data_IF_705900174865
#
_entry.id   IF_705900174865
#
_cell.length_a   1.000
_cell.length_b   1.000
_cell.length_c   1.000
_cell.angle_alpha   90.00
_cell.angle_beta   90.00
_cell.angle_gamma   90.00
#
_symmetry.space_group_name_H-M   'P 1'
#
loop_
_entity.id
_entity.type
_entity.pdbx_description
1 polymer ?
#
# COMPACT_ATOMS: atom_id res chain seq x y z
N UNK A 1 14.08 -44.96 12.13
CA UNK A 1 14.27 -43.71 12.97
C UNK A 1 13.41 -42.60 13.00
N UNK A 2 12.30 -42.93 13.72
CA UNK A 2 11.23 -41.33 13.85
C UNK A 2 12.13 -40.81 14.98
N UNK A 3 13.01 -39.96 14.51
CA UNK A 3 13.55 -39.48 15.98
C UNK A 3 12.90 -37.66 16.10
N UNK A 4 12.11 -37.56 16.56
CA UNK A 4 11.77 -36.18 17.25
C UNK A 4 11.94 -35.45 16.72
N UNK A 5 11.31 -34.65 15.59
CA UNK A 5 11.18 -33.24 15.87
C UNK A 5 9.68 -32.85 16.57
N UNK A 6 10.29 -32.66 18.21
CA UNK A 6 9.49 -32.08 18.96
C UNK A 6 9.69 -30.48 18.69
N UNK A 7 8.63 -30.05 18.17
CA UNK A 7 8.68 -28.74 17.76
C UNK A 7 8.00 -28.04 19.45
N UNK A 8 9.37 -27.47 20.13
CA UNK A 8 9.74 -26.58 21.55
C UNK A 8 8.17 -25.49 21.31
N UNK A 9 7.21 -25.88 21.55
CA UNK A 9 5.87 -25.02 21.95
C UNK A 9 6.35 -24.50 23.00
N UNK A 10 7.19 -23.23 22.81
CA UNK A 10 7.29 -22.13 24.07
C UNK A 10 5.79 -21.64 23.59
N UNK A 11 4.65 -21.43 24.62
CA UNK A 11 3.61 -20.69 24.80
C UNK A 11 4.33 -19.72 25.33
N UNK A 12 4.41 -18.68 25.14
CA UNK A 12 4.49 -17.13 25.96
C UNK A 12 3.51 -16.52 26.20
N UNK A 13 2.29 -16.83 26.89
CA UNK A 13 1.30 -15.71 27.77
C UNK A 13 1.77 -15.09 28.17
N UNK A 14 1.83 -13.50 27.57
CA UNK A 14 2.32 -12.30 28.33
C UNK A 14 0.74 -11.87 28.55
N UNK A 15 -0.18 -11.98 29.14
CA UNK A 15 -1.23 -11.14 29.82
C UNK A 15 -0.64 -9.59 29.71
N UNK A 16 -0.70 -9.36 28.87
CA UNK A 16 -0.69 -7.61 28.45
C UNK A 16 -2.08 -7.57 27.99
N UNK A 17 -3.30 -6.80 28.72
CA UNK A 17 -5.17 -6.79 29.26
C UNK A 17 -5.43 -7.07 27.66
N UNK A 18 -4.44 -7.06 26.49
CA UNK A 18 -5.49 -7.13 25.01
C UNK A 18 -4.75 -7.90 24.19
N UNK A 19 -3.31 -8.20 24.06
CA UNK A 19 -2.98 -9.00 22.94
C UNK A 19 -2.46 -10.18 22.90
N UNK A 20 -3.42 -11.43 22.13
CA UNK A 20 -2.70 -12.91 22.21
C UNK A 20 -1.84 -13.00 21.19
N UNK A 21 -0.71 -13.24 21.66
CA UNK A 21 0.67 -13.36 20.38
C UNK A 21 0.80 -15.20 21.02
N UNK A 22 0.39 -15.99 19.80
CA UNK A 22 1.17 -17.20 19.32
C UNK A 22 1.94 -17.66 18.67
N UNK A 23 3.34 -18.18 18.88
CA UNK A 23 4.23 -18.02 18.40
C UNK A 23 4.69 -19.54 18.01
N UNK A 24 4.91 -19.97 16.98
CA UNK A 24 5.50 -21.28 16.09
C UNK A 24 7.02 -21.03 15.37
N UNK A 25 7.83 -21.69 15.73
CA UNK A 25 9.09 -20.94 14.99
C UNK A 25 9.17 -22.34 14.08
N UNK A 26 9.22 -21.70 12.88
CA UNK A 26 10.40 -22.42 11.59
C UNK A 26 11.18 -22.05 10.46
N UNK A 27 12.32 -22.20 11.12
CA UNK A 27 13.24 -21.51 10.67
C UNK A 27 14.04 -20.14 11.34
N UNK A 28 13.90 -19.43 10.34
CA UNK A 28 14.30 -17.62 10.26
C UNK A 28 12.79 -17.39 10.59
N UNK A 29 11.96 -18.22 10.52
CA UNK A 29 10.21 -17.38 10.07
C UNK A 29 9.67 -18.33 11.24
N UNK A 30 8.49 -16.98 11.89
CA UNK A 30 7.30 -17.40 13.36
C UNK A 30 6.51 -17.34 12.41
N UNK A 31 5.40 -18.69 12.53
CA UNK A 31 3.89 -18.32 12.29
C UNK A 31 3.29 -17.70 13.72
N UNK A 32 2.55 -16.57 13.69
CA UNK A 32 2.38 -15.39 14.44
C UNK A 32 0.94 -15.31 14.75
N UNK A 33 0.30 -14.63 15.63
CA UNK A 33 -1.13 -14.17 15.39
C UNK A 33 -0.77 -12.54 16.73
N UNK A 34 -1.60 -11.87 16.16
CA UNK A 34 -2.21 -10.95 16.95
C UNK A 34 -3.51 -9.81 16.96
N UNK A 35 -4.01 -9.89 17.44
CA UNK A 35 -5.80 -9.27 17.47
C UNK A 35 -5.55 -7.97 18.12
N UNK A 36 -5.94 -7.22 17.52
CA UNK A 36 -6.37 -5.71 17.95
C UNK A 36 -7.87 -5.68 17.95
N UNK A 37 -8.17 -5.08 19.14
CA UNK A 37 -9.65 -5.28 19.80
C UNK A 37 -9.83 -3.62 19.69
N UNK A 38 -10.93 -2.98 19.65
CA UNK A 38 -12.05 -2.20 19.62
C UNK A 38 -11.61 -0.81 18.72
N UNK A 39 -11.27 -1.49 17.15
CA UNK A 39 -10.58 -0.83 16.21
C UNK A 39 -11.88 -0.45 14.71
N UNK A 40 -12.57 0.61 15.72
CA UNK A 40 -13.86 1.12 14.47
C UNK A 40 -13.34 1.15 12.99
N UNK A 41 -11.91 1.91 13.21
CA UNK A 41 -11.46 2.51 11.57
C UNK A 41 -10.52 1.65 11.40
N UNK A 42 -10.75 0.10 10.93
CA UNK A 42 -10.32 -0.64 10.13
C UNK A 42 -11.42 -1.91 9.47
N UNK A 43 -11.66 -1.87 8.14
CA UNK A 43 -12.19 -2.60 7.13
C UNK A 43 -11.02 -3.34 6.58
N UNK A 44 -11.07 -4.37 6.40
CA UNK A 44 -10.44 -4.84 5.43
C UNK A 44 -10.50 -4.41 3.70
N UNK A 45 -11.65 -4.85 3.42
CA UNK A 45 -12.16 -4.54 1.90
C UNK A 45 -11.69 -3.30 1.73
N UNK A 46 -11.92 -1.94 2.69
CA UNK A 46 -11.80 -0.50 2.36
C UNK A 46 -10.29 -0.32 2.03
N UNK A 47 -9.42 -0.78 2.88
CA UNK A 47 -7.93 -0.72 2.48
C UNK A 47 -7.36 -1.36 1.76
N UNK A 48 -7.99 -2.50 0.86
CA UNK A 48 -7.12 -3.43 -0.26
C UNK A 48 -7.66 -3.20 -1.60
N UNK A 49 -9.18 -2.52 -1.34
CA UNK A 49 -9.81 -2.32 -2.59
C UNK A 49 -9.75 -0.57 -2.85
N UNK A 50 -9.68 0.24 -2.40
CA UNK A 50 -9.17 1.34 -2.61
C UNK A 50 -8.11 1.95 -3.61
N UNK A 51 -7.44 0.87 -4.17
CA UNK A 51 -6.24 1.38 -5.32
C UNK A 51 -5.34 1.75 -4.51
N UNK A 52 -4.86 1.41 -3.19
CA UNK A 52 -3.38 2.06 -2.76
C UNK A 52 -2.12 0.73 -2.69
N UNK A 53 -2.52 0.00 -3.02
CA UNK A 53 -2.05 -1.83 -2.90
C UNK A 53 -2.35 -2.74 -3.85
N UNK A 54 -1.67 -3.84 -3.99
CA UNK A 54 -1.68 -4.67 -5.40
C UNK A 54 -0.75 -5.97 -4.94
N UNK A 55 -0.77 -6.18 -3.82
CA UNK A 55 -0.58 -7.65 -3.07
C UNK A 55 -1.14 -7.95 -1.96
N UNK A 56 -2.78 -7.45 -2.20
CA UNK A 56 -3.51 -8.08 -0.97
C UNK A 56 -3.89 -8.66 -1.91
N UNK A 57 -5.18 -9.76 -1.18
CA UNK A 57 -5.78 -11.01 -2.13
C UNK A 57 -6.81 -11.47 -1.15
N UNK A 58 -8.05 -11.20 -1.50
CA UNK A 58 -9.46 -11.65 -0.90
C UNK A 58 -9.76 -13.23 -0.94
N UNK A 59 -9.95 -13.93 0.29
CA UNK A 59 -10.33 -15.32 0.33
C UNK A 59 -11.82 -15.63 0.49
N UNK A 60 -11.67 -16.77 0.54
CA UNK A 60 -13.18 -17.72 0.23
C UNK A 60 -13.65 -17.27 1.39
N UNK A 61 -13.49 -17.22 2.23
CA UNK A 61 -13.71 -16.86 3.77
C UNK A 61 -13.83 -15.03 4.38
N UNK A 62 -13.96 -14.46 3.30
CA UNK A 62 -14.10 -12.96 3.30
C UNK A 62 -12.78 -12.01 4.12
N UNK A 63 -11.64 -12.97 4.35
CA UNK A 63 -10.54 -12.12 4.94
C UNK A 63 -9.27 -11.91 3.55
N UNK A 64 -8.70 -11.37 3.69
CA UNK A 64 -7.62 -10.82 2.91
C UNK A 64 -6.11 -11.45 3.31
N UNK A 65 -5.73 -12.14 2.31
CA UNK A 65 -3.86 -12.50 2.51
C UNK A 65 -2.92 -11.44 1.61
N UNK A 66 -2.23 -11.13 1.88
CA UNK A 66 -1.33 -10.53 1.42
C UNK A 66 0.31 -10.69 2.16
N UNK A 67 1.27 -9.90 1.05
CA UNK A 67 2.32 -10.01 1.30
C UNK A 67 3.16 -8.52 1.56
N UNK A 68 3.99 -8.55 2.27
CA UNK A 68 4.61 -6.70 2.75
C UNK A 68 6.23 -6.99 3.28
N UNK A 69 7.33 -6.66 2.44
CA UNK A 69 8.53 -7.20 3.21
C UNK A 69 8.87 -8.41 2.86
N UNK A 70 8.93 -9.25 3.90
CA UNK A 70 9.10 -10.52 4.15
C UNK A 70 7.69 -11.59 4.79
N UNK A 71 6.76 -10.71 5.39
CA UNK A 71 5.62 -11.12 6.18
C UNK A 71 4.71 -11.73 4.83
N UNK A 72 4.35 -12.91 5.17
CA UNK A 72 3.00 -13.23 4.96
C UNK A 72 2.30 -12.98 5.85
N UNK A 73 0.66 -12.22 5.62
CA UNK A 73 -0.13 -11.77 6.95
C UNK A 73 -1.56 -12.21 5.75
N UNK A 74 -2.60 -12.80 6.54
CA UNK A 74 -3.93 -13.05 6.72
C UNK A 74 -4.54 -11.94 7.60
N UNK A 75 -5.44 -10.56 6.96
CA UNK A 75 -6.04 -10.29 8.17
C UNK A 75 -7.58 -10.50 7.91
N UNK A 76 -8.41 -10.67 8.75
CA UNK A 76 -9.87 -11.07 8.56
C UNK A 76 -10.49 -10.14 10.17
N UNK A 77 -11.37 -9.41 9.60
CA UNK A 77 -12.18 -8.72 10.48
C UNK A 77 -13.36 -9.84 11.51
N UNK A 78 -13.28 -9.96 12.55
CA UNK A 78 -14.48 -10.77 13.49
C UNK A 78 -14.96 -9.79 14.32
N UNK A 79 -16.72 -9.31 14.01
CA UNK A 79 -16.76 -8.49 14.92
C UNK A 79 -16.37 -7.31 15.36
N UNK A 80 -15.91 -6.74 16.46
CA UNK A 80 -14.82 -5.96 17.18
C UNK A 80 -13.34 -6.06 17.15
N UNK A 81 -13.14 -6.90 16.55
CA UNK A 81 -11.55 -7.11 16.29
C UNK A 81 -11.26 -7.36 15.04
N UNK A 82 -10.13 -6.91 15.03
CA UNK A 82 -8.83 -7.40 13.76
C UNK A 82 -7.96 -8.27 14.11
N UNK A 83 -8.13 -9.60 13.38
CA UNK A 83 -7.34 -11.02 13.57
C UNK A 83 -6.05 -10.81 12.06
N UNK A 84 -4.94 -10.90 12.86
CA UNK A 84 -3.82 -11.06 11.71
C UNK A 84 -2.85 -12.05 12.29
N UNK A 85 -2.91 -12.83 11.58
CA UNK A 85 -2.50 -14.19 11.53
C UNK A 85 -1.72 -14.28 10.34
N UNK A 86 -0.11 -15.04 10.76
CA UNK A 86 1.04 -14.90 9.22
C UNK A 86 1.79 -15.64 9.82
N UNK A 87 3.05 -15.47 9.19
CA UNK A 87 3.85 -15.75 9.42
C UNK A 87 5.36 -14.86 8.97
N UNK A 88 5.86 -14.25 9.98
CA UNK A 88 7.26 -13.17 9.74
C UNK A 88 8.78 -13.69 10.50
N UNK A 89 9.24 -12.81 10.02
CA UNK A 89 10.98 -12.93 10.45
C UNK A 89 10.99 -12.15 11.97
N UNK A 90 10.19 -11.13 12.10
CA UNK A 90 10.07 -9.71 13.43
C UNK A 90 8.31 -10.42 13.90
N UNK A 91 8.39 -9.54 14.92
CA UNK A 91 7.33 -9.29 15.53
C UNK A 91 6.34 -9.21 14.57
N UNK A 92 4.99 -9.99 14.48
CA UNK A 92 3.61 -9.33 13.58
C UNK A 92 3.45 -8.24 14.38
N UNK A 93 2.74 -7.96 15.44
CA UNK A 93 2.58 -6.72 16.02
C UNK A 93 3.34 -5.71 16.09
N UNK A 94 4.25 -5.34 15.97
CA UNK A 94 4.93 -4.48 15.60
C UNK A 94 4.99 -4.26 14.19
N UNK A 95 5.08 -5.15 13.11
CA UNK A 95 4.76 -5.25 11.75
C UNK A 95 3.71 -4.38 10.67
N UNK A 96 2.60 -5.10 11.79
CA UNK A 96 1.51 -4.68 11.62
C UNK A 96 0.73 -3.01 12.42
N UNK A 97 1.41 -2.63 13.49
CA UNK A 97 1.48 -1.25 13.57
C UNK A 97 1.98 -0.46 12.63
N UNK A 98 2.93 -0.66 12.16
CA UNK A 98 3.74 0.35 11.35
C UNK A 98 3.10 0.36 9.92
N UNK A 99 2.98 -1.09 8.96
CA UNK A 99 1.85 -0.90 8.29
C UNK A 99 0.92 -0.73 8.04
N UNK A 100 0.16 -1.16 8.76
CA UNK A 100 -1.28 -0.34 8.84
C UNK A 100 -1.29 1.03 9.17
N UNK A 101 -0.54 1.46 10.00
CA UNK A 101 -0.57 3.14 10.19
C UNK A 101 -1.76 2.68 11.57
N UNK A 102 -1.77 1.77 12.83
CA UNK A 102 -2.39 1.72 13.83
C UNK A 102 -1.98 2.60 14.70
N UNK A 103 -0.92 3.63 14.89
CA UNK A 103 -1.14 4.22 16.03
C UNK A 103 -1.85 5.48 15.28
N UNK A 104 -2.18 5.89 14.13
CA UNK A 104 -3.04 7.16 13.85
C UNK A 104 -4.32 6.73 14.03
N UNK A 105 -4.74 8.30 14.32
CA UNK A 105 -6.05 8.13 15.38
C UNK A 105 -7.21 8.66 13.66
N UNK A 106 -7.82 7.19 13.12
CA UNK A 106 -8.79 7.89 11.95
C UNK A 106 -9.89 8.60 12.29
N UNK A 107 -10.10 8.23 13.44
CA UNK A 107 -11.49 8.70 14.13
C UNK A 107 -11.63 10.31 14.60
N UNK A 108 -10.44 10.61 14.68
CA UNK A 108 -9.90 12.12 14.80
C UNK A 108 -9.94 12.78 13.12
N UNK A 109 -9.01 11.97 12.34
CA UNK A 109 -8.64 12.37 10.97
C UNK A 109 -10.46 12.55 10.39
N UNK A 110 -11.32 11.59 10.31
CA UNK A 110 -12.28 11.28 9.75
C UNK A 110 -13.71 12.29 10.22
N UNK A 111 -13.34 12.68 11.77
CA UNK A 111 -14.22 14.01 12.35
C UNK A 111 -13.63 15.42 11.75
N UNK A 112 -12.41 15.57 11.49
CA UNK A 112 -11.95 16.75 11.03
C UNK A 112 -12.73 17.23 9.43
N UNK A 113 -12.60 15.96 8.72
CA UNK A 113 -13.07 15.74 7.14
C UNK A 113 -14.35 16.19 6.61
N UNK A 114 -14.89 14.77 7.63
CA UNK A 114 -16.91 15.17 7.72
C UNK A 114 -17.17 16.63 8.36
N UNK A 115 -16.68 17.20 8.33
CA UNK A 115 -17.23 18.67 8.67
C UNK A 115 -16.43 19.68 7.54
N UNK A 116 -15.95 19.65 6.51
CA UNK A 116 -15.34 20.04 5.49
C UNK A 116 -16.67 20.77 4.75
N UNK A 117 -17.43 19.26 4.25
CA UNK A 117 -18.56 19.40 3.12
C UNK A 117 -19.36 17.56 3.20
N UNK A 118 -20.64 18.12 2.95
CA UNK A 118 -21.71 16.07 2.70
C UNK A 118 -20.96 15.09 2.19
N UNK A 119 -19.87 15.97 0.61
CA UNK A 119 -19.43 15.13 -0.15
C UNK A 119 -17.86 14.16 0.74
N UNK A 120 -17.11 14.98 1.50
CA UNK A 120 -16.58 14.13 2.08
C UNK A 120 -17.47 13.35 3.74
N UNK A 121 -18.13 13.88 4.26
CA UNK A 121 -19.08 13.08 5.17
C UNK A 121 -19.40 11.80 4.52
N UNK A 122 -20.36 11.92 2.99
CA UNK A 122 -21.26 10.95 2.70
C UNK A 122 -20.04 9.82 2.24
N UNK A 123 -18.47 10.04 1.47
CA UNK A 123 -17.23 8.99 0.99
C UNK A 123 -16.77 8.77 2.07
N UNK A 124 -16.82 9.13 3.66
CA UNK A 124 -16.33 8.94 5.19
C UNK A 124 -17.09 7.43 5.37
N UNK A 125 -18.19 7.88 5.08
CA UNK A 125 -19.71 6.77 5.30
C UNK A 125 -19.34 5.89 4.81
N UNK A 126 -19.03 5.89 3.76
CA UNK A 126 -19.09 4.78 2.76
C UNK A 126 -17.82 4.14 2.96
N UNK A 127 -16.58 4.71 3.19
CA UNK A 127 -15.30 3.82 3.14
C UNK A 127 -15.04 4.05 4.47
N UNK A 128 -15.82 4.16 5.50
CA UNK A 128 -15.51 4.36 6.87
C UNK A 128 -13.94 3.40 7.50
N UNK A 129 -13.67 2.58 7.05
CA UNK A 129 -12.16 1.77 7.21
C UNK A 129 -11.62 1.86 6.52
N UNK A 130 -11.09 2.95 5.52
CA UNK A 130 -9.88 2.82 5.12
C UNK A 130 -8.99 3.57 6.37
N UNK A 131 -7.76 2.96 5.92
CA UNK A 131 -6.43 3.71 6.18
C UNK A 131 -5.14 3.35 5.54
N UNK A 132 -4.42 4.83 5.69
CA UNK A 132 -3.22 4.65 4.36
C UNK A 132 -2.49 3.84 4.73
N UNK A 133 -2.04 2.97 4.22
CA UNK A 133 -1.10 2.18 4.40
C UNK A 133 0.20 2.55 3.91
N UNK A 134 1.56 2.00 5.28
CA UNK A 134 2.82 2.55 5.13
C UNK A 134 3.57 1.22 4.55
N UNK A 135 3.35 1.42 3.18
CA UNK A 135 4.17 0.30 1.92
C UNK A 135 5.53 0.60 2.06
N UNK A 136 6.28 -0.32 1.83
CA UNK A 136 7.85 -0.35 1.49
C UNK A 136 7.95 0.87 -0.08
N UNK A 137 9.24 1.53 0.06
CA UNK A 137 8.99 2.70 -1.04
C UNK A 137 9.63 2.01 -2.08
N UNK A 138 10.73 1.20 -2.21
CA UNK A 138 10.88 0.22 -3.51
C UNK A 138 9.26 -0.06 -4.49
N UNK A 139 9.17 -0.82 -3.69
CA UNK A 139 7.91 -1.95 -3.87
C UNK A 139 6.79 -0.91 -4.25
N UNK A 140 6.75 0.18 -3.67
CA UNK A 140 5.43 1.03 -3.97
C UNK A 140 5.95 1.77 -5.04
N UNK A 141 6.71 2.17 -5.27
CA UNK A 141 7.85 2.91 -6.61
C UNK A 141 7.67 2.15 -8.24
N UNK A 142 8.02 1.18 -7.75
CA UNK A 142 8.36 0.03 -8.92
C UNK A 142 6.58 -0.50 -9.58
N UNK A 143 6.04 -0.96 -7.97
CA UNK A 143 4.42 -0.83 -8.52
C UNK A 143 3.34 0.18 -9.12
N UNK A 144 4.08 1.72 -9.12
CA UNK A 144 3.22 2.91 -9.09
C UNK A 144 3.93 2.87 -10.76
N UNK A 145 4.88 2.41 -10.90
CA UNK A 145 5.12 2.98 -12.63
C UNK A 145 4.74 1.88 -13.67
N UNK A 146 4.35 0.72 -13.32
CA UNK A 146 3.27 -0.54 -13.33
C UNK A 146 2.37 -0.04 -13.88
N UNK A 147 1.56 0.59 -12.56
CA UNK A 147 -0.16 1.44 -13.12
C UNK A 147 -0.42 2.06 -13.89
N UNK A 148 0.77 2.57 -14.62
CA UNK A 148 0.78 4.05 -15.67
C UNK A 148 -0.20 2.90 -16.65
N UNK A 149 -0.99 4.08 -17.04
CA UNK A 149 -2.01 3.76 -17.90
C UNK A 149 -2.41 1.67 -18.14
N UNK A 150 -2.80 1.26 -17.12
CA UNK A 150 -2.99 -0.09 -16.62
C UNK A 150 -4.63 -0.19 -15.91
N UNK A 151 -4.67 -1.13 -15.80
CA UNK A 151 -5.86 -1.43 -14.89
C UNK A 151 -5.18 -2.73 -13.71
N UNK A 152 -5.96 -2.83 -12.75
CA UNK A 152 -5.96 -2.98 -11.43
C UNK A 152 -5.59 -4.89 -11.74
N UNK A 153 -6.58 -5.63 -12.11
CA UNK A 153 -5.70 -7.11 -12.23
C UNK A 153 -4.62 -7.47 -12.70
N UNK A 154 -4.11 -6.32 -13.77
CA UNK A 154 -3.12 -6.73 -14.89
C UNK A 154 -2.01 -6.65 -13.84
N UNK A 155 -1.85 -5.08 -13.23
CA UNK A 155 -1.27 -4.42 -12.08
C UNK A 155 -0.52 -5.79 -10.99
N UNK A 156 -1.58 -6.45 -10.68
CA UNK A 156 -1.47 -7.54 -9.58
C UNK A 156 -1.05 -8.69 -10.10
N UNK A 157 -1.39 -9.14 -11.28
CA UNK A 157 -0.84 -10.23 -11.98
C UNK A 157 0.70 -9.85 -12.89
N UNK A 158 0.82 -8.76 -13.48
CA UNK A 158 2.69 -8.88 -13.72
C UNK A 158 3.54 -8.31 -11.99
N UNK A 159 3.16 -7.75 -10.84
CA UNK A 159 4.03 -7.72 -9.57
C UNK A 159 3.98 -8.85 -9.12
N UNK A 160 2.84 -9.90 -9.20
CA UNK A 160 2.95 -11.23 -8.91
C UNK A 160 4.18 -12.01 -9.74
N UNK A 161 4.30 -11.92 -11.17
CA UNK A 161 5.58 -12.66 -11.82
C UNK A 161 6.58 -11.89 -11.67
N UNK A 162 6.62 -10.78 -11.73
CA UNK A 162 8.37 -10.07 -11.31
C UNK A 162 8.63 -11.07 -9.50
N UNK A 163 7.61 -10.65 -8.19
CA UNK A 163 8.27 -11.32 -7.44
C UNK A 163 8.38 -12.97 -7.46
N UNK A 164 7.39 -13.88 -8.43
CA UNK A 164 7.86 -15.08 -8.67
C UNK A 164 9.05 -15.37 -8.93
N UNK A 165 9.71 -14.61 -10.34
CA UNK A 165 10.71 -14.55 -10.86
C UNK A 165 11.71 -14.11 -10.32
N UNK A 166 12.24 -13.39 -9.61
CA UNK A 166 12.98 -12.43 -8.68
C UNK A 166 13.05 -12.61 -6.92
N UNK A 167 12.16 -12.56 -6.64
CA UNK A 167 11.69 -12.65 -5.27
C UNK A 167 12.03 -13.71 -4.14
N UNK A 168 12.36 -13.87 -3.35
CA UNK A 168 12.54 -15.05 -2.37
C UNK A 168 11.16 -15.94 -1.64
N UNK A 169 10.81 -17.12 -2.20
CA UNK A 169 9.79 -17.51 -1.96
C UNK A 169 9.39 -17.99 -0.41
N UNK A 170 7.94 -17.78 -0.08
CA UNK A 170 8.05 -18.21 1.28
C UNK A 170 6.86 -19.45 1.58
N UNK A 171 6.94 -20.10 2.23
CA UNK A 171 6.03 -21.01 2.25
C UNK A 171 4.77 -21.07 3.53
N UNK A 172 3.74 -20.67 3.13
CA UNK A 172 2.69 -20.77 4.79
C UNK A 172 1.34 -21.16 4.50
N UNK A 173 1.03 -21.94 5.03
CA UNK A 173 -0.67 -22.38 4.85
C UNK A 173 -0.60 -23.58 3.62
N UNK A 174 0.60 -24.20 3.50
CA UNK A 174 0.51 -24.93 2.13
C UNK A 174 0.26 -23.61 1.03
N UNK A 175 0.70 -22.63 0.77
CA UNK A 175 0.80 -21.97 -0.71
C UNK A 175 1.54 -21.16 -0.29
N UNK A 176 2.31 -20.71 -1.65
CA UNK A 176 3.21 -20.44 -1.95
C UNK A 176 3.59 -18.93 -2.32
N UNK A 177 4.44 -17.93 -1.94
CA UNK A 177 4.14 -16.67 -1.78
C UNK A 177 5.54 -16.18 -2.07
N UNK A 178 5.34 -14.72 -2.71
CA UNK A 178 7.10 -14.87 -2.99
C UNK A 178 7.43 -13.30 -3.04
N UNK A 179 8.54 -12.88 -2.14
CA UNK A 179 8.66 -11.80 -1.79
C UNK A 179 8.83 -10.35 -2.77
N UNK A 180 8.67 -9.57 -2.49
CA UNK A 180 8.85 -8.23 -3.88
C UNK A 180 10.73 -8.66 -3.88
N UNK A 181 10.79 -8.41 -5.16
CA UNK A 181 12.67 -8.66 -5.44
C UNK A 181 13.33 -7.01 -4.38
N UNK A 182 14.28 -7.50 -4.20
CA UNK A 182 15.57 -6.22 -3.92
C UNK A 182 15.78 -5.42 -5.37
N UNK A 183 16.20 -3.98 -5.04
CA UNK A 183 17.11 -3.60 -6.67
C UNK A 183 17.59 -4.43 -7.27
N UNK A 184 18.71 -5.10 -6.55
CA UNK A 184 19.85 -5.73 -6.37
C UNK A 184 18.93 -7.18 -7.43
N UNK A 185 18.26 -8.01 -6.70
CA UNK A 185 17.26 -9.27 -6.99
C UNK A 185 16.83 -9.01 -8.67
N UNK A 186 15.98 -7.76 -8.81
CA UNK A 186 15.60 -7.20 -10.13
C UNK A 186 16.42 -6.49 -11.18
N UNK A 187 17.58 -6.04 -10.59
CA UNK A 187 18.75 -5.69 -11.57
C UNK A 187 19.19 -7.03 -12.61
N UNK A 188 18.64 -7.98 -11.86
CA UNK A 188 19.29 -9.34 -12.90
C UNK A 188 18.03 -9.82 -14.29
N UNK A 189 17.03 -8.83 -14.37
CA UNK A 189 16.46 -8.78 -15.17
C UNK A 189 17.05 -8.19 -16.49
N UNK A 190 16.45 -8.66 -17.86
CA UNK A 190 16.78 -8.02 -18.69
C UNK A 190 15.81 -7.31 -19.10
N UNK A 191 15.52 -6.33 -19.96
CA UNK A 191 14.47 -5.07 -20.77
C UNK A 191 13.45 -6.82 -21.16
N UNK A 192 14.34 -7.70 -22.05
CA UNK A 192 13.54 -8.33 -22.64
C UNK A 192 12.85 -9.35 -21.56
N UNK A 193 13.27 -10.05 -20.36
CA UNK A 193 12.70 -10.52 -19.50
C UNK A 193 11.17 -9.65 -19.04
N UNK A 194 11.63 -8.60 -18.47
CA UNK A 194 10.62 -7.41 -17.72
C UNK A 194 9.36 -7.72 -18.83
N UNK A 195 9.63 -7.71 -20.20
CA UNK A 195 8.27 -7.35 -21.50
C UNK A 195 7.91 -8.80 -21.50
N UNK A 196 8.81 -9.81 -21.60
CA UNK A 196 8.10 -11.53 -21.41
C UNK A 196 7.21 -11.56 -19.96
N UNK A 197 7.71 -11.30 -19.13
CA UNK A 197 6.74 -11.10 -17.92
C UNK A 197 5.56 -10.27 -17.91
N UNK A 198 5.04 -9.31 -18.91
CA UNK A 198 4.15 -8.64 -19.51
C UNK A 198 3.94 -7.10 -19.27
N UNK A 199 5.31 -6.41 -18.88
CA UNK A 199 5.17 -4.95 -18.31
C UNK A 199 4.91 -4.25 -19.58
N UNK A 200 4.93 -5.07 -20.65
CA UNK A 200 4.97 -3.92 -22.35
C UNK A 200 5.69 -2.85 -21.90
N UNK A 201 5.33 -1.78 -22.86
CA UNK A 201 6.07 -0.14 -22.58
C UNK A 201 6.73 0.07 -21.33
N UNK A 202 6.10 -0.79 -20.44
CA UNK A 202 7.03 -0.44 -18.85
C UNK A 202 8.08 -1.00 -18.74
N UNK A 203 8.38 -1.69 -19.45
CA UNK A 203 9.21 -2.77 -19.27
C UNK A 203 11.35 -1.72 -19.17
N UNK A 204 11.51 -1.22 -20.21
CA UNK A 204 12.34 0.17 -20.56
C UNK A 204 12.38 1.05 -18.79
N UNK A 205 11.26 1.36 -18.92
CA UNK A 205 11.38 2.23 -17.16
C UNK A 205 11.32 1.65 -15.57
N UNK A 206 10.97 0.47 -16.04
CA UNK A 206 11.07 -0.32 -14.57
C UNK A 206 12.96 -1.02 -14.66
N UNK A 207 13.44 -1.11 -15.69
CA UNK A 207 14.86 -1.39 -15.86
C UNK A 207 15.67 -0.52 -15.32
N UNK A 208 15.22 0.67 -16.00
CA UNK A 208 15.86 2.32 -15.95
C UNK A 208 15.87 2.60 -14.43
N UNK A 209 14.94 2.45 -13.96
CA UNK A 209 14.66 2.55 -12.38
C UNK A 209 15.42 1.90 -11.48
N UNK A 210 15.42 0.65 -11.52
CA UNK A 210 16.03 -0.39 -10.89
C UNK A 210 17.38 -0.16 -10.91
N UNK A 211 18.06 0.01 -12.46
CA UNK A 211 19.73 0.66 -12.57
C UNK A 211 19.70 1.76 -11.65
N UNK A 212 19.35 2.87 -11.86
CA UNK A 212 19.19 4.07 -11.06
C UNK A 212 19.59 3.97 -9.40
N UNK A 213 18.58 2.89 -8.62
CA UNK A 213 18.84 2.26 -7.57
C UNK A 213 20.06 1.93 -6.99
N UNK A 214 19.78 1.09 -7.90
CA UNK A 214 21.46 -0.18 -7.93
C UNK A 214 22.30 0.32 -8.06
N UNK A 215 22.83 1.67 -8.74
CA UNK A 215 23.89 2.11 -9.06
C UNK A 215 24.09 3.35 -7.62
N UNK A 216 22.90 3.96 -7.27
CA UNK A 216 22.63 4.33 -6.26
C UNK A 216 21.87 3.65 -4.93
N UNK A 217 23.23 2.78 -3.91
CA UNK A 217 22.15 2.10 -2.74
C UNK A 217 21.45 3.25 -1.71
N UNK A 218 22.07 4.63 -1.58
CA UNK A 218 21.56 5.47 -0.74
C UNK A 218 20.42 5.88 -1.29
N UNK A 219 20.22 6.23 -2.32
CA UNK A 219 19.05 6.81 -3.10
C UNK A 219 17.47 6.95 -2.24
N UNK A 220 17.29 5.55 -1.97
CA UNK A 220 15.90 5.24 -1.45
C UNK A 220 15.88 6.17 -0.17
N UNK A 221 16.73 6.02 0.95
CA UNK A 221 17.45 6.73 2.12
C UNK A 221 17.27 8.19 1.84
N UNK A 222 17.54 8.55 1.02
CA UNK A 222 17.72 9.85 0.54
C UNK A 222 16.42 10.63 0.50
N UNK A 223 15.48 9.91 -0.58
CA UNK A 223 14.27 10.37 -0.54
C UNK A 223 13.10 10.10 0.79
N UNK A 224 13.77 8.79 1.93
CA UNK A 224 13.05 9.10 2.71
C UNK A 224 13.26 10.01 4.03
N UNK A 225 14.40 10.65 3.79
CA UNK A 225 15.13 11.78 4.48
C UNK A 225 14.86 12.80 4.40
N UNK A 226 14.40 13.25 3.33
CA UNK A 226 14.08 13.92 2.62
C UNK A 226 12.21 14.77 3.22
N UNK A 227 12.21 16.26 3.62
CA UNK A 227 11.02 16.47 4.43
C UNK A 227 10.05 17.12 3.59
N UNK A 228 10.82 18.39 2.92
CA UNK A 228 10.35 18.79 1.32
C UNK A 228 9.56 18.23 0.79
N UNK A 229 7.69 18.49 0.67
CA UNK A 229 7.21 17.47 -0.49
C UNK A 229 7.36 17.97 -1.78
N UNK A 230 7.89 19.30 -2.01
CA UNK A 230 8.80 19.58 -3.22
C UNK A 230 9.70 19.11 -4.06
N UNK A 231 10.74 19.29 -3.34
CA UNK A 231 11.89 18.31 -3.50
C UNK A 231 11.62 17.19 -3.37
N UNK A 232 11.06 16.42 -2.55
CA UNK A 232 10.91 14.92 -3.20
C UNK A 232 9.92 14.64 -4.39
N UNK A 233 9.42 15.52 -3.96
CA UNK A 233 8.59 15.06 -6.15
C UNK A 233 9.07 15.59 -7.11
N UNK A 234 10.03 16.21 -6.85
CA UNK A 234 11.19 16.93 -7.68
C UNK A 234 12.20 15.58 -8.23
N UNK A 235 12.85 15.02 -7.17
CA UNK A 235 13.71 13.93 -7.16
C UNK A 235 12.88 12.53 -7.38
N UNK A 236 11.61 12.61 -7.23
CA UNK A 236 10.90 11.32 -7.34
C UNK A 236 10.78 11.37 -9.34
N UNK A 237 10.00 12.95 -9.86
CA UNK A 237 10.32 12.63 -11.08
C UNK A 237 11.21 12.49 -12.44
N UNK A 238 12.58 12.41 -11.56
CA UNK A 238 13.74 12.06 -12.58
C UNK A 238 13.60 10.46 -12.60
N UNK A 239 12.90 10.04 -12.03
CA UNK A 239 12.45 8.35 -12.19
C UNK A 239 11.91 7.77 -13.66
N UNK A 240 12.49 7.25 -14.65
CA UNK A 240 11.74 6.93 -15.79
C UNK A 240 10.35 6.16 -15.64
N UNK A 241 9.67 6.73 -16.34
CA UNK A 241 7.88 6.64 -15.91
C UNK A 241 7.05 7.24 -14.99
N UNK A 242 8.22 7.98 -14.05
CA UNK A 242 7.68 8.79 -12.75
C UNK A 242 6.89 10.20 -13.24
N UNK A 243 6.01 10.53 -13.02
CA UNK A 243 4.95 11.62 -13.73
C UNK A 243 4.28 12.30 -12.57
N UNK A 244 3.75 13.08 -12.53
CA UNK A 244 2.97 14.00 -11.34
C UNK A 244 2.27 13.46 -10.53
N UNK A 245 1.30 12.47 -10.47
CA UNK A 245 0.46 11.32 -9.97
C UNK A 245 0.90 10.09 -9.46
N UNK A 246 1.99 9.52 -10.69
CA UNK A 246 2.87 8.35 -9.99
C UNK A 246 3.95 8.94 -8.82
N UNK A 247 4.55 10.44 -9.00
CA UNK A 247 5.13 10.58 -7.53
C UNK A 247 4.44 11.00 -6.51
N UNK A 248 3.15 11.80 -6.45
CA UNK A 248 2.41 11.67 -5.66
C UNK A 248 1.61 10.36 -4.90
N UNK A 249 1.08 9.48 -5.57
CA UNK A 249 0.83 7.78 -5.24
C UNK A 249 2.23 7.72 -4.21
N UNK A 250 3.35 7.68 -4.52
CA UNK A 250 4.49 6.84 -4.39
C UNK A 250 4.67 7.80 -2.80
N UNK A 251 4.46 8.90 -2.43
CA UNK A 251 4.69 10.08 -1.88
C UNK A 251 3.60 9.48 -0.81
N UNK A 252 2.16 9.82 -0.91
CA UNK A 252 1.17 8.94 -0.40
C UNK A 252 0.74 7.46 0.22
N UNK A 253 1.73 6.63 -0.57
CA UNK A 253 1.22 5.25 -0.28
C UNK A 253 2.36 4.79 0.04
N UNK A 254 3.66 5.28 0.01
CA UNK A 254 4.84 4.52 0.73
C UNK A 254 5.17 4.93 2.05
N UNK A 255 6.10 4.67 2.61
CA UNK A 255 7.41 4.88 3.77
C UNK A 255 7.31 6.82 4.22
N UNK A 256 7.21 7.30 3.20
CA UNK A 256 7.18 8.33 2.03
C UNK A 256 6.38 9.38 3.40
N UNK A 257 4.96 8.91 3.25
CA UNK A 257 3.79 9.30 4.01
C UNK A 257 3.26 10.84 4.12
N UNK A 258 3.13 11.52 2.87
CA UNK A 258 3.22 12.41 2.89
C UNK A 258 1.39 12.42 2.09
N UNK A 259 1.12 12.70 3.52
CA UNK A 259 -0.77 13.23 3.60
C UNK A 259 -1.44 14.51 2.77
N UNK A 260 -0.52 14.94 2.61
CA UNK A 260 -0.87 16.29 1.96
C UNK A 260 -0.56 16.87 0.46
N UNK A 261 -0.13 15.48 -0.45
CA UNK A 261 -0.40 15.37 -1.68
C UNK A 261 -1.77 14.85 -1.95
N UNK A 262 -2.51 15.19 -3.42
CA UNK A 262 -3.23 14.87 -3.99
C UNK A 262 -3.19 14.45 -5.02
N UNK A 263 -2.79 12.94 -5.20
CA UNK A 263 -2.85 12.65 -6.20
C UNK A 263 -3.91 12.40 -7.47
N UNK A 264 -3.94 13.18 -8.62
CA UNK A 264 -4.65 13.09 -9.61
C UNK A 264 -4.61 12.13 -10.93
N UNK A 265 -5.40 11.34 -10.95
CA UNK A 265 -5.99 11.06 -12.43
C UNK A 265 -6.73 11.28 -13.35
N UNK A 266 -7.22 10.66 -14.31
CA UNK A 266 -8.16 10.83 -15.28
C UNK A 266 -10.15 10.70 -14.32
N UNK A 267 -9.73 9.48 -13.53
CA UNK A 267 -11.07 9.53 -12.70
C UNK A 267 -10.87 10.38 -11.34
N UNK A 268 -10.12 10.97 -11.18
CA UNK A 268 -9.96 11.84 -9.77
C UNK A 268 -9.96 12.82 -10.15
N UNK A 269 -9.79 13.31 -11.60
CA UNK A 269 -9.77 14.80 -12.52
C UNK A 269 -11.82 14.98 -12.47
N UNK A 270 -12.14 13.98 -12.78
CA UNK A 270 -13.47 13.61 -12.95
C UNK A 270 -14.81 13.31 -11.99
N UNK A 271 -14.17 13.09 -10.69
CA UNK A 271 -15.07 13.29 -9.55
C UNK A 271 -14.67 14.83 -8.96
N UNK A 272 -13.58 15.53 -9.12
CA UNK A 272 -13.45 17.07 -8.99
C UNK A 272 -14.00 18.01 -9.60
N UNK A 273 -14.35 17.42 -10.84
CA UNK A 273 -15.23 18.20 -11.64
C UNK A 273 -16.61 18.17 -11.35
N UNK A 274 -17.47 16.62 -11.30
CA UNK A 274 -18.59 16.56 -10.89
C UNK A 274 -18.89 17.29 -9.86
N UNK A 275 -18.13 16.98 -8.34
CA UNK A 275 -18.38 17.60 -7.04
C UNK A 275 -17.77 18.87 -6.63
N UNK A 276 -17.29 19.32 -7.28
CA UNK A 276 -16.80 20.98 -6.81
C UNK A 276 -16.64 21.63 -7.98
N UNK A 277 -16.00 21.64 -9.03
CA UNK A 277 -15.60 22.24 -10.12
C UNK A 277 -16.64 23.07 -11.03
N UNK A 278 -17.53 21.81 -11.43
CA UNK A 278 -18.66 22.02 -12.58
C UNK A 278 -18.68 22.54 -14.01
N UNK A 279 -16.96 22.26 -14.16
CA UNK A 279 -17.05 22.78 -15.76
C UNK A 279 -17.64 21.58 -16.57
N UNK A 280 -18.38 22.38 -18.02
CA UNK A 280 -19.23 21.90 -18.90
C UNK A 280 -18.31 20.99 -19.62
N UNK A 281 -16.69 21.50 -19.89
CA UNK A 281 -15.88 21.04 -20.67
C UNK A 281 -14.71 19.94 -19.38
N UNK A 282 -14.42 18.52 -19.44
CA UNK A 282 -13.70 18.37 -19.05
C UNK A 282 -12.11 18.47 -18.81
N UNK A 283 -12.03 18.26 -20.36
CA UNK A 283 -10.92 18.86 -20.93
C UNK A 283 -10.26 19.71 -20.79
N UNK A 284 -10.68 20.99 -20.15
CA UNK A 284 -10.27 22.39 -20.30
C UNK A 284 -9.77 22.57 -18.96
N UNK A 285 -9.94 21.48 -17.55
CA UNK A 285 -9.89 21.14 -16.00
C UNK A 285 -8.42 21.32 -15.98
N UNK A 286 -7.71 22.31 -15.08
CA UNK A 286 -6.47 22.31 -14.77
C UNK A 286 -5.98 21.76 -13.75
N UNK A 287 -5.06 20.60 -13.40
CA UNK A 287 -4.89 20.05 -12.42
C UNK A 287 -4.48 21.01 -11.43
N UNK A 288 -3.81 22.37 -11.47
CA UNK A 288 -3.59 23.20 -10.35
C UNK A 288 -4.61 23.81 -9.83
N UNK A 289 -5.59 23.54 -10.44
CA UNK A 289 -7.33 24.08 -10.35
C UNK A 289 -7.24 23.58 -8.68
N UNK A 290 -7.42 22.03 -9.05
CA UNK A 290 -7.66 20.76 -8.40
C UNK A 290 -7.03 20.67 -7.58
N UNK A 291 -5.45 20.85 -7.11
CA UNK A 291 -4.63 20.58 -6.28
C UNK A 291 -4.90 22.22 -5.76
N UNK A 292 -5.02 23.19 -5.73
CA UNK A 292 -4.92 24.57 -4.99
C UNK A 292 -6.66 24.35 -4.19
N UNK A 293 -7.31 24.03 -4.66
CA UNK A 293 -8.47 23.48 -4.26
C UNK A 293 -8.72 22.48 -3.18
N UNK A 294 -8.10 21.40 -3.53
CA UNK A 294 -7.75 20.10 -2.02
C UNK A 294 -6.86 20.94 -1.18
N UNK A 295 -5.80 21.63 -1.14
CA UNK A 295 -4.66 22.40 -0.37
C UNK A 295 -5.87 22.92 0.21
N UNK A 296 -6.73 24.21 -0.53
CA UNK A 296 -7.33 25.10 0.53
C UNK A 296 -8.37 24.49 1.56
N UNK A 297 -9.34 23.31 0.85
CA UNK A 297 -10.39 22.63 1.50
C UNK A 297 -10.00 21.85 2.88
N UNK A 298 -8.83 20.62 2.33
CA UNK A 298 -8.66 19.75 2.84
C UNK A 298 -6.99 19.85 3.44
N UNK A 299 -5.99 21.02 3.21
CA UNK A 299 -5.14 21.41 3.96
C UNK A 299 -3.80 19.92 4.06
N UNK A 300 -3.24 19.68 4.67
CA UNK A 300 -2.41 18.54 5.41
C UNK A 300 -3.21 17.04 5.40
N UNK A 301 -4.41 16.84 4.91
CA UNK A 301 -5.21 15.66 5.27
C UNK A 301 -5.64 15.41 3.45
N UNK A 302 -5.05 15.98 2.19
CA UNK A 302 -5.32 15.93 1.03
C UNK A 302 -5.63 14.75 0.60
N UNK A 303 -4.71 13.82 0.66
CA UNK A 303 -4.23 12.51 0.04
C UNK A 303 -5.21 11.46 1.10
N UNK A 304 -5.67 11.64 2.34
CA UNK A 304 -6.68 10.76 2.65
C UNK A 304 -8.16 11.50 2.29
N UNK A 305 -8.44 12.50 2.15
CA UNK A 305 -9.62 13.29 1.45
C UNK A 305 -9.95 12.57 0.36
N UNK A 306 -8.71 12.60 -0.48
CA UNK A 306 -9.00 11.87 -2.20
C UNK A 306 -9.31 10.54 -1.91
N UNK A 307 -8.75 9.77 -1.35
CA UNK A 307 -9.34 8.00 -1.13
C UNK A 307 -10.35 8.23 -0.46
N UNK A 308 -10.94 8.93 -0.08
CA UNK A 308 -12.19 8.85 0.43
C UNK A 308 -13.23 9.05 -1.02
N UNK A 309 -13.29 10.14 -1.37
CA UNK A 309 -13.76 10.46 -2.60
C UNK A 309 -13.63 9.87 -3.86
N UNK A 310 -12.38 9.27 -4.15
CA UNK A 310 -11.82 7.88 -4.86
C UNK A 310 -12.40 7.24 -5.00
N UNK A 311 -12.48 6.57 -3.59
CA UNK A 311 -13.21 5.04 -2.96
C UNK A 311 -14.42 4.81 -3.55
N UNK A 312 -15.69 6.03 -2.78
CA UNK A 312 -17.03 6.32 -2.56
C UNK A 312 -17.39 6.34 -4.47
N UNK A 313 -16.57 7.14 -5.09
CA UNK A 313 -17.20 7.47 -6.66
C UNK A 313 -16.85 6.52 -7.58
N UNK A 314 -15.99 5.51 -7.14
CA UNK A 314 -15.58 4.08 -7.93
C UNK A 314 -16.75 2.98 -7.48
N UNK A 315 -17.42 3.41 -6.37
CA UNK A 315 -18.17 2.25 -5.83
C UNK A 315 -19.69 2.17 -6.09
N UNK A 316 -19.96 3.42 -5.95
CA UNK A 316 -21.15 4.19 -5.85
C UNK A 316 -21.85 4.00 -7.58
#
# INVERSE_FOLDING_TARGET
NIINLKCQLKYIQKQAKYDIITIVKRGDFMEQEYILENCKSFEPEHIFECGQCFRWNKQKDGSYTGIFKQNVVNVKKADNKIIFRGICKENIKDECIKYFDLNTNYDNIKSKLSNVDNYLKTSIEYGEGIRILNQDLWETLISFIISANNNIPRIKGIIERISKSYGEKIVWDKAEYYTFPTPQELSKASVEDLRNIGLGFRDVRVYETTKIINENPNKLKELEDEKDVNKLREELLKFPGVGPKVADCVMLFSTLKKLEVFPIDVWVRRVMNELYIKNDDETKINKKEIEELAKTKYGNLAGIAQQYLFYWRRGA
#
